data_IF_193925381187
#
_entry.id   IF_193925381187
#
_cell.length_a   1.000
_cell.length_b   1.000
_cell.length_c   1.000
_cell.angle_alpha   90.00
_cell.angle_beta   90.00
_cell.angle_gamma   90.00
#
_symmetry.space_group_name_H-M   'P 1'
#
loop_
_entity.id
_entity.type
_entity.pdbx_description
1 polymer ?
#
# COMPACT_ATOMS: atom_id res chain seq x y z
N UNK A 1 -21.78 5.72 -21.11
CA UNK A 1 -21.27 5.45 -22.14
C UNK A 1 -22.35 6.30 -23.27
N UNK A 2 -22.02 6.93 -23.86
CA UNK A 2 -23.15 7.48 -24.94
C UNK A 2 -23.22 6.77 -26.76
N UNK A 3 -24.04 6.14 -26.26
CA UNK A 3 -23.90 5.29 -28.16
C UNK A 3 -23.78 6.18 -29.28
N UNK A 4 -23.37 6.01 -30.05
CA UNK A 4 -23.12 6.38 -31.51
C UNK A 4 -24.29 6.25 -32.12
N UNK A 5 -25.14 7.32 -31.97
CA UNK A 5 -26.08 7.00 -32.56
C UNK A 5 -25.41 6.89 -34.50
N UNK A 6 -26.37 5.81 -34.93
CA UNK A 6 -25.97 6.09 -36.48
C UNK A 6 -26.40 7.12 -37.14
N UNK A 7 -25.95 7.43 -38.27
CA UNK A 7 -25.87 8.75 -39.23
C UNK A 7 -27.43 8.41 -39.39
N UNK A 8 -29.03 9.47 -39.48
CA UNK A 8 -29.91 9.14 -39.65
C UNK A 8 -30.35 8.84 -41.38
N UNK A 9 -29.07 9.84 -41.94
CA UNK A 9 -29.35 10.44 -43.11
C UNK A 9 -27.06 9.92 -44.02
N UNK A 10 -28.11 9.02 -44.66
CA UNK A 10 -26.31 8.47 -45.38
C UNK A 10 -26.86 9.20 -46.77
N UNK A 11 -26.03 10.28 -47.62
CA UNK A 11 -25.90 10.14 -48.80
C UNK A 11 -25.76 9.38 -49.42
N UNK A 12 -26.68 8.51 -50.80
CA UNK A 12 -26.91 7.31 -51.82
C UNK A 12 -25.59 7.30 -52.60
N UNK A 13 -25.16 8.29 -53.33
CA UNK A 13 -24.00 8.54 -54.20
C UNK A 13 -22.88 8.41 -53.57
N UNK A 14 -21.72 7.44 -54.22
CA UNK A 14 -20.07 7.75 -53.72
C UNK A 14 -19.78 8.27 -54.13
N UNK A 15 -19.78 9.71 -54.41
CA UNK A 15 -18.95 10.73 -54.66
C UNK A 15 -19.08 11.86 -53.03
N UNK A 16 -20.12 11.83 -52.54
CA UNK A 16 -20.77 12.51 -51.77
C UNK A 16 -20.48 12.11 -50.09
N UNK A 17 -20.93 10.15 -50.56
CA UNK A 17 -20.11 9.74 -49.18
C UNK A 17 -18.50 10.02 -48.97
N UNK A 18 -17.37 10.03 -50.02
CA UNK A 18 -16.30 10.30 -50.41
C UNK A 18 -16.11 12.15 -49.89
N UNK A 19 -16.53 13.06 -49.74
CA UNK A 19 -16.78 13.65 -49.66
C UNK A 19 -16.62 14.10 -47.96
N UNK A 20 -17.80 12.96 -47.43
CA UNK A 20 -18.00 13.19 -45.96
C UNK A 20 -16.81 12.32 -45.09
N UNK A 21 -16.58 11.72 -46.26
CA UNK A 21 -15.29 10.57 -45.28
C UNK A 21 -14.17 11.58 -44.82
N UNK A 22 -13.92 12.37 -45.75
CA UNK A 22 -12.72 13.24 -46.02
C UNK A 22 -12.75 14.60 -44.64
N UNK A 23 -14.18 14.99 -44.48
CA UNK A 23 -14.53 15.78 -44.05
C UNK A 23 -14.42 15.62 -42.22
N UNK A 24 -15.10 14.13 -41.83
CA UNK A 24 -14.94 13.61 -40.64
C UNK A 24 -12.85 12.90 -40.53
N UNK A 25 -12.46 12.23 -41.51
CA UNK A 25 -11.23 12.38 -40.93
C UNK A 25 -10.26 13.47 -40.57
N UNK A 26 -10.81 14.73 -41.33
CA UNK A 26 -10.02 16.07 -40.89
C UNK A 26 -10.68 16.34 -39.11
N UNK A 27 -12.06 16.02 -39.31
CA UNK A 27 -12.34 16.48 -37.62
C UNK A 27 -12.08 15.20 -36.48
N UNK A 28 -11.52 14.40 -36.71
CA UNK A 28 -11.14 13.22 -35.78
C UNK A 28 -9.53 13.40 -35.70
N UNK A 29 -8.46 13.72 -36.82
CA UNK A 29 -7.18 14.32 -36.54
C UNK A 29 -7.02 15.60 -35.66
N UNK A 30 -7.99 16.55 -35.94
CA UNK A 30 -8.01 17.78 -34.84
C UNK A 30 -8.65 17.35 -33.69
N UNK A 31 -9.57 16.41 -33.24
CA UNK A 31 -9.69 15.72 -32.06
C UNK A 31 -8.84 14.97 -31.29
N UNK A 32 -8.37 14.30 -32.52
CA UNK A 32 -7.19 13.51 -31.69
C UNK A 32 -5.76 13.96 -31.03
N UNK A 33 -5.51 15.70 -32.06
CA UNK A 33 -4.47 16.46 -31.36
C UNK A 33 -4.56 17.17 -30.13
N UNK A 34 -6.28 17.67 -30.18
CA UNK A 34 -6.75 17.91 -28.95
C UNK A 34 -6.84 17.11 -27.77
N UNK A 35 -7.18 15.66 -27.83
CA UNK A 35 -6.74 15.08 -26.85
C UNK A 35 -5.44 14.76 -26.13
N UNK A 36 -4.48 14.22 -27.46
CA UNK A 36 -3.19 14.20 -27.12
C UNK A 36 -2.39 15.76 -26.05
N UNK A 37 -3.07 16.95 -26.97
CA UNK A 37 -2.54 17.86 -26.11
C UNK A 37 -3.06 17.88 -24.77
N UNK A 38 -4.02 17.72 -24.51
CA UNK A 38 -4.54 17.59 -22.97
C UNK A 38 -3.93 16.07 -21.97
N UNK A 39 -4.01 15.42 -22.50
CA UNK A 39 -2.99 14.06 -21.67
C UNK A 39 -1.72 14.47 -21.33
N UNK A 40 -1.34 15.05 -22.77
CA UNK A 40 0.34 15.83 -22.08
C UNK A 40 0.40 16.59 -20.64
N UNK A 41 -1.01 17.51 -20.82
CA UNK A 41 -1.26 18.25 -19.63
C UNK A 41 -1.29 17.91 -18.55
N UNK A 42 -2.46 16.85 -18.60
CA UNK A 42 -2.80 15.94 -17.40
C UNK A 42 -1.34 15.24 -16.69
N UNK A 43 -0.26 14.76 -17.12
CA UNK A 43 0.20 14.42 -17.17
C UNK A 43 1.87 14.91 -16.44
N UNK A 44 1.84 16.43 -16.96
CA UNK A 44 2.46 17.19 -16.49
C UNK A 44 2.33 17.91 -15.11
N UNK A 45 0.55 18.00 -14.87
CA UNK A 45 0.06 18.45 -13.21
C UNK A 45 -0.07 17.28 -12.89
N UNK A 46 -0.37 16.04 -12.86
CA UNK A 46 0.07 15.15 -11.89
C UNK A 46 1.78 15.11 -11.54
N UNK A 47 2.62 14.95 -12.27
CA UNK A 47 3.56 15.15 -11.81
C UNK A 47 4.22 16.20 -11.20
N UNK A 48 3.67 17.42 -11.22
CA UNK A 48 3.87 18.75 -10.35
C UNK A 48 3.34 18.56 -9.10
N UNK A 49 1.73 18.18 -9.44
CA UNK A 49 1.02 17.86 -7.78
C UNK A 49 1.68 16.43 -7.24
N UNK A 50 2.12 15.49 -7.40
CA UNK A 50 3.29 14.65 -6.71
C UNK A 50 5.02 14.56 -6.30
N UNK A 51 5.27 15.84 -7.02
CA UNK A 51 6.43 16.40 -6.75
C UNK A 51 6.03 17.35 -5.01
N UNK A 52 5.20 18.43 -5.11
CA UNK A 52 4.56 18.80 -3.89
C UNK A 52 4.05 18.08 -2.92
N UNK A 53 3.47 16.99 -3.47
CA UNK A 53 3.38 16.47 -2.10
C UNK A 53 4.23 16.17 -1.38
N UNK A 54 5.28 15.56 -2.02
CA UNK A 54 6.60 14.97 -1.86
C UNK A 54 7.63 16.11 -0.64
N UNK A 55 7.53 16.98 -1.30
CA UNK A 55 7.90 17.94 -0.64
C UNK A 55 7.30 18.58 0.82
N UNK A 56 5.68 18.81 0.87
CA UNK A 56 4.57 18.80 2.05
C UNK A 56 5.01 17.79 3.05
N UNK A 57 4.92 17.00 2.50
CA UNK A 57 4.80 15.27 3.12
C UNK A 57 5.75 14.91 3.51
N UNK A 58 7.02 14.64 2.83
CA UNK A 58 8.14 14.04 2.70
C UNK A 58 9.11 14.40 3.78
N UNK A 59 8.91 15.44 4.01
CA UNK A 59 10.08 15.90 5.08
C UNK A 59 9.07 16.14 6.23
N UNK A 60 7.92 15.86 6.49
CA UNK A 60 7.23 16.19 7.75
C UNK A 60 7.06 15.15 8.32
N UNK A 61 6.83 13.47 7.49
CA UNK A 61 6.74 12.03 7.55
C UNK A 61 8.09 11.93 8.14
N UNK A 62 9.46 12.17 7.79
CA UNK A 62 11.19 11.76 7.52
C UNK A 62 11.09 12.24 9.27
N UNK A 63 10.50 13.71 9.59
CA UNK A 63 10.78 14.33 10.63
C UNK A 63 9.86 13.63 11.91
N UNK A 64 8.60 12.92 11.61
CA UNK A 64 7.95 12.91 12.68
C UNK A 64 8.27 11.44 12.99
N UNK A 65 8.88 10.62 12.40
CA UNK A 65 9.60 9.81 12.59
C UNK A 65 10.83 9.40 13.04
N UNK A 66 12.15 11.07 13.25
CA UNK A 66 12.67 10.97 13.64
C UNK A 66 12.55 11.87 15.42
N UNK A 67 10.88 12.43 15.31
CA UNK A 67 11.27 12.70 16.99
C UNK A 67 10.70 11.56 17.89
N UNK A 68 9.89 10.49 17.14
CA UNK A 68 9.18 8.94 17.70
C UNK A 68 10.59 9.06 18.14
N UNK A 69 11.26 8.32 17.35
CA UNK A 69 12.96 7.82 17.92
C UNK A 69 13.39 8.38 18.85
N UNK A 70 13.05 9.65 18.91
CA UNK A 70 14.43 10.13 19.85
C UNK A 70 13.61 10.38 21.48
N UNK A 71 12.10 10.06 21.01
CA UNK A 71 11.49 10.28 22.64
C UNK A 71 11.62 8.89 22.95
N UNK A 72 11.79 7.67 22.21
CA UNK A 72 12.11 6.34 22.23
C UNK A 72 13.56 5.89 23.08
N UNK A 73 14.35 6.93 22.93
CA UNK A 73 16.18 7.18 22.94
C UNK A 73 15.60 7.57 24.28
N UNK A 74 15.05 8.76 24.94
CA UNK A 74 14.77 9.49 25.83
C UNK A 74 14.26 8.63 27.17
N UNK A 75 13.24 7.77 26.57
CA UNK A 75 12.38 7.21 27.71
C UNK A 75 13.27 5.74 27.89
N UNK A 76 13.88 4.99 27.29
CA UNK A 76 15.06 4.16 27.52
C UNK A 76 16.19 4.83 28.45
N UNK A 77 16.65 5.92 27.77
CA UNK A 77 17.44 6.42 28.68
C UNK A 77 17.23 6.71 30.29
N UNK A 78 16.31 7.56 30.62
CA UNK A 78 15.56 7.75 32.24
C UNK A 78 15.29 6.48 32.74
N UNK A 79 14.60 5.20 32.06
CA UNK A 79 14.74 4.08 32.40
C UNK A 79 15.56 3.53 33.38
N UNK A 80 17.12 3.86 32.36
CA UNK A 80 18.30 3.04 32.64
C UNK A 80 18.71 4.01 34.12
N UNK A 81 18.17 5.06 34.02
CA UNK A 81 19.03 5.85 35.07
C UNK A 81 18.07 6.24 36.47
N UNK A 82 16.68 5.65 36.05
CA UNK A 82 15.81 5.03 37.41
C UNK A 82 16.34 3.65 38.41
N UNK A 83 17.23 3.79 39.06
CA UNK A 83 17.67 2.51 39.37
C UNK A 83 16.21 1.73 39.88
N UNK A 84 16.04 0.83 39.34
CA UNK A 84 15.23 -0.74 39.98
C UNK A 84 15.22 -0.69 41.71
N UNK A 85 14.42 -0.10 42.14
CA UNK A 85 14.01 -0.24 43.68
C UNK A 85 14.49 -2.14 43.36
N UNK A 86 15.67 -2.44 43.54
CA UNK A 86 16.08 -3.96 43.99
C UNK A 86 15.63 -4.13 45.48
N UNK A 87 14.12 -3.99 45.89
CA UNK A 87 14.30 -4.46 47.36
C UNK A 87 14.78 -5.63 47.49
N UNK A 88 16.37 -5.75 48.60
CA UNK A 88 17.43 -6.42 48.70
C UNK A 88 16.79 -7.63 48.39
N UNK A 89 18.12 -8.60 47.57
CA UNK A 89 17.67 -10.27 47.15
C UNK A 89 17.41 -11.00 47.87
N UNK A 90 16.11 -11.04 48.50
CA UNK A 90 15.86 -12.67 48.99
C UNK A 90 16.44 -13.54 48.19
N UNK A 91 17.14 -14.62 48.70
CA UNK A 91 17.67 -15.54 47.74
C UNK A 91 16.15 -15.64 46.67
N UNK A 92 16.37 -15.52 45.37
CA UNK A 92 15.06 -15.44 44.57
C UNK A 92 15.24 -17.32 44.77
N UNK A 93 14.13 -17.46 45.01
CA UNK A 93 14.05 -19.28 45.56
C UNK A 93 13.68 -18.99 44.27
N UNK A 94 13.88 -20.28 43.13
CA UNK A 94 13.82 -20.48 41.59
C UNK A 94 12.39 -21.02 42.03
N UNK A 95 11.19 -20.43 41.41
CA UNK A 95 9.93 -20.47 41.14
C UNK A 95 9.98 -22.26 41.15
N UNK A 96 9.53 -23.17 41.84
CA UNK A 96 9.47 -24.36 41.71
C UNK A 96 7.86 -24.48 41.55
N UNK A 97 7.56 -24.86 40.05
CA UNK A 97 6.50 -25.42 39.69
C UNK A 97 5.89 -26.54 40.35
N UNK A 98 4.74 -26.25 41.25
CA UNK A 98 4.28 -27.77 41.85
C UNK A 98 3.38 -28.40 40.41
N UNK A 99 4.02 -29.31 40.47
CA UNK A 99 3.15 -30.31 39.55
C UNK A 99 1.58 -30.03 39.72
N UNK A 100 1.00 -30.26 38.20
CA UNK A 100 -0.59 -29.80 37.77
C UNK A 100 -0.92 -30.87 38.43
N UNK A 101 -1.90 -30.96 39.02
CA UNK A 101 -3.37 -31.94 40.12
C UNK A 101 -3.35 -33.00 39.26
N UNK A 102 -3.43 -34.24 39.82
CA UNK A 102 -3.79 -35.37 38.89
C UNK A 102 -5.15 -35.75 38.57
N UNK A 103 -6.09 -34.54 38.94
CA UNK A 103 -7.51 -34.08 38.86
C UNK A 103 -7.76 -33.57 37.89
N UNK A 104 -6.94 -32.97 37.30
CA UNK A 104 -6.83 -31.37 36.12
C UNK A 104 -6.87 -32.48 34.52
N UNK A 105 -8.00 -32.00 33.73
CA UNK A 105 -8.21 -33.10 32.55
C UNK A 105 -6.96 -32.46 31.72
N UNK A 106 -6.54 -33.54 31.19
CA UNK A 106 -5.52 -32.76 30.46
C UNK A 106 -5.98 -33.42 28.68
N UNK A 107 -5.91 -32.61 28.22
CA UNK A 107 -6.00 -32.69 26.62
C UNK A 107 -4.88 -32.56 25.61
N UNK A 108 -4.39 -33.91 24.88
CA UNK A 108 -3.12 -34.02 24.25
C UNK A 108 -3.60 -33.45 22.78
N UNK A 109 -2.73 -32.52 22.17
CA UNK A 109 -3.10 -32.09 20.79
C UNK A 109 -1.93 -32.45 19.88
N UNK A 110 -1.55 -33.70 19.00
CA UNK A 110 -0.32 -33.53 18.66
C UNK A 110 -0.90 -32.64 17.25
N UNK A 111 -0.15 -32.05 17.18
CA UNK A 111 -0.29 -30.78 15.70
C UNK A 111 1.20 -31.79 14.63
N UNK A 112 0.48 -32.39 13.59
CA UNK A 112 1.42 -32.75 12.55
C UNK A 112 1.38 -31.70 11.83
N UNK A 113 2.98 -31.64 11.77
CA UNK A 113 3.35 -31.25 10.26
C UNK A 113 3.47 -31.48 9.17
N UNK A 114 2.54 -30.83 8.27
CA UNK A 114 2.52 -32.03 7.23
C UNK A 114 3.59 -31.59 6.42
N UNK A 115 3.96 -32.26 5.09
CA UNK A 115 4.85 -32.60 4.15
C UNK A 115 5.62 -31.42 4.15
N UNK A 116 5.00 -30.29 3.64
CA UNK A 116 5.42 -29.28 3.26
C UNK A 116 4.70 -28.20 4.14
N UNK A 117 4.67 -26.67 4.31
CA UNK A 117 4.03 -25.44 4.61
C UNK A 117 3.72 -25.15 3.13
N UNK A 118 2.01 -24.82 3.22
CA UNK A 118 1.71 -24.41 1.50
C UNK A 118 2.19 -23.28 1.28
N UNK A 119 2.18 -22.37 2.63
CA UNK A 119 2.68 -20.97 1.64
C UNK A 119 4.18 -21.03 1.39
N UNK A 120 5.10 -21.31 2.00
CA UNK A 120 6.71 -21.74 1.57
C UNK A 120 7.38 -22.60 1.49
N UNK A 121 6.74 -24.06 1.02
CA UNK A 121 7.34 -25.04 0.43
C UNK A 121 7.99 -26.21 1.57
N UNK A 122 8.31 -25.27 2.54
CA UNK A 122 9.35 -26.46 3.56
C UNK A 122 10.71 -26.03 3.37
N UNK A 123 10.86 -25.45 2.79
CA UNK A 123 12.40 -25.25 2.59
C UNK A 123 12.88 -23.46 2.98
N UNK A 124 12.40 -23.16 3.88
CA UNK A 124 13.50 -22.21 4.67
C UNK A 124 14.49 -22.79 5.74
N UNK A 125 15.96 -22.61 4.85
CA UNK A 125 17.00 -22.35 5.54
C UNK A 125 17.05 -21.18 6.84
#
# INVERSE_FOLDING_TARGET
>A
MAMLEAPKNLPEKAADLRVLLASREVEIIGFKAELRSRDLLIEKLKHQLAGLRRHQFGSRSESLDQLELSLEEEEIARAAETPATIEADEEKRQPKRKPLPDHLPRNETVLEVGDACASCGGKLK
#
